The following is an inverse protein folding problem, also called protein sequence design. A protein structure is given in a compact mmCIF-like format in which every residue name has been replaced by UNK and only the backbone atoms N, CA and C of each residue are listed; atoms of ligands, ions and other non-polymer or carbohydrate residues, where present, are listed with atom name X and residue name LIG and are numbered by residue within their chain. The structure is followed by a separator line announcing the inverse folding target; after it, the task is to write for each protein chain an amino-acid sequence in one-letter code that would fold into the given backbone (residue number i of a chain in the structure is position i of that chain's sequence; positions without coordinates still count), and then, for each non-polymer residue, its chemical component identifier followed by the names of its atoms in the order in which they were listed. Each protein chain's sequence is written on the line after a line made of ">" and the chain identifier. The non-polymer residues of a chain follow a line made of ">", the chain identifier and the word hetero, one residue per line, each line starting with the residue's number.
data_IF_773934420216
#
_entry.id   IF_773934420216
#
_cell.length_a   1.000
_cell.length_b   1.000
_cell.length_c   1.000
_cell.angle_alpha   90.00
_cell.angle_beta   90.00
_cell.angle_gamma   90.00
#
_symmetry.space_group_name_H-M   'P 1'
#
loop_
_entity.id
_entity.type
_entity.pdbx_description
1 polymer ?
#
# COMPACT_ATOMS: atom_id res chain seq x y z
N UNK A 1 4.86 -11.75 14.22
CA UNK A 1 3.58 -12.45 13.49
C UNK A 1 3.73 -12.06 11.68
N UNK A 2 2.75 -13.12 10.95
CA UNK A 2 3.59 -13.35 9.52
C UNK A 2 2.46 -12.79 8.99
N UNK A 3 2.72 -11.92 7.85
CA UNK A 3 1.02 -11.41 7.39
C UNK A 3 1.52 -11.72 5.94
N UNK A 4 0.74 -12.69 4.66
CA UNK A 4 0.77 -12.94 3.19
C UNK A 4 0.37 -11.69 2.68
N UNK A 5 1.09 -11.51 1.44
CA UNK A 5 0.73 -10.54 0.79
C UNK A 5 0.62 -11.32 -0.69
N UNK A 6 -1.12 -11.67 -1.29
CA UNK A 6 -1.15 -12.09 -3.16
C UNK A 6 -0.29 -11.09 -3.68
N UNK A 7 0.66 -11.32 -4.85
CA UNK A 7 1.33 -10.37 -5.77
C UNK A 7 0.73 -11.17 -7.14
N UNK A 8 0.48 -10.28 -8.49
CA UNK A 8 0.50 -10.74 -9.53
C UNK A 8 1.76 -10.77 -9.79
N UNK A 9 1.69 -11.81 -11.31
CA UNK A 9 2.98 -12.21 -11.87
C UNK A 9 3.83 -10.72 -12.05
N UNK A 10 3.21 -9.93 -12.33
CA UNK A 10 3.74 -8.17 -13.17
C UNK A 10 4.64 -8.06 -11.40
N UNK A 11 3.67 -7.60 -10.51
CA UNK A 11 4.21 -7.41 -9.32
C UNK A 11 5.43 -8.07 -8.52
N UNK A 12 5.37 -9.28 -8.86
CA UNK A 12 6.60 -10.35 -8.46
C UNK A 12 7.73 -10.10 -9.17
N UNK A 13 7.61 -9.58 -10.56
CA UNK A 13 8.46 -9.06 -11.44
C UNK A 13 9.41 -8.13 -10.69
N UNK A 14 8.47 -6.69 -10.74
CA UNK A 14 8.98 -5.19 -9.84
C UNK A 14 9.58 -5.65 -8.75
N UNK A 15 9.37 -6.44 -7.41
CA UNK A 15 9.79 -7.12 -6.76
C UNK A 15 11.09 -7.25 -6.48
N UNK A 16 11.81 -8.31 -7.49
CA UNK A 16 12.75 -8.95 -8.12
C UNK A 16 13.84 -8.17 -8.34
N UNK A 17 13.29 -6.47 -9.33
CA UNK A 17 13.61 -5.95 -9.53
C UNK A 17 14.30 -4.90 -8.84
N UNK A 18 13.38 -4.37 -7.85
CA UNK A 18 13.49 -3.68 -6.57
C UNK A 18 15.15 -4.40 -5.85
N UNK A 19 14.61 -6.09 -5.24
CA UNK A 19 16.08 -6.07 -4.83
C UNK A 19 17.03 -6.15 -5.40
N UNK A 20 17.26 -6.65 -6.53
CA UNK A 20 18.01 -6.58 -7.44
C UNK A 20 18.94 -4.80 -7.46
N UNK A 21 17.74 -3.94 -7.68
CA UNK A 21 18.61 -2.73 -7.69
C UNK A 21 18.76 -2.42 -5.81
N UNK A 22 18.05 -2.36 -5.24
CA UNK A 22 18.97 -2.47 -3.18
C UNK A 22 19.86 -3.92 -3.45
N UNK A 23 20.31 -4.78 -3.59
CA UNK A 23 21.39 -5.44 -3.39
C UNK A 23 22.65 -5.14 -4.46
N UNK A 24 22.72 -4.12 -5.14
CA UNK A 24 23.86 -3.31 -5.63
C UNK A 24 24.08 -2.35 -5.14
N UNK A 25 23.25 -1.56 -3.85
CA UNK A 25 23.49 -0.48 -3.11
C UNK A 25 23.92 -1.15 -1.47
N UNK A 26 24.04 -2.35 -1.46
CA UNK A 26 24.25 -2.88 -0.20
C UNK A 26 25.63 -4.37 -0.06
N UNK A 27 26.47 -3.88 0.60
CA UNK A 27 27.54 -4.85 0.78
C UNK A 27 26.96 -6.63 1.12
N UNK A 28 25.89 -6.39 1.93
CA UNK A 28 25.16 -7.64 2.48
C UNK A 28 24.08 -8.35 1.15
N UNK A 29 23.90 -9.50 1.67
CA UNK A 29 22.48 -10.25 0.51
C UNK A 29 21.51 -9.96 1.80
N UNK A 30 20.48 -9.01 0.09
CA UNK A 30 19.11 -8.65 1.07
C UNK A 30 18.43 -9.81 0.44
N UNK A 31 17.65 -10.14 1.84
CA UNK A 31 16.31 -11.30 1.71
C UNK A 31 15.16 -10.64 0.83
N UNK A 32 14.28 -11.12 0.82
CA UNK A 32 12.27 -10.81 0.06
C UNK A 32 12.14 -10.00 1.40
N UNK A 33 11.85 -10.24 2.60
CA UNK A 33 11.36 -9.72 3.06
C UNK A 33 12.05 -8.22 3.76
N UNK A 34 13.50 -8.34 3.35
CA UNK A 34 14.42 -6.42 4.01
C UNK A 34 13.84 -5.97 2.65
N UNK A 35 13.52 -6.35 0.89
CA UNK A 35 13.37 -5.40 -0.01
C UNK A 35 12.13 -4.76 0.12
N UNK A 36 10.95 -5.78 0.84
CA UNK A 36 9.39 -5.57 0.93
C UNK A 36 9.37 -4.68 2.21
N UNK A 37 10.18 -4.55 3.65
CA UNK A 37 10.20 -3.77 4.64
C UNK A 37 10.91 -2.67 4.31
N UNK A 38 12.12 -2.36 3.20
CA UNK A 38 12.30 -1.11 3.06
C UNK A 38 11.28 -0.10 2.05
N UNK A 39 10.95 -1.42 1.10
CA UNK A 39 9.58 -0.75 0.24
C UNK A 39 8.51 0.15 1.14
N UNK A 40 7.92 -0.51 1.83
CA UNK A 40 7.03 -0.04 3.12
C UNK A 40 7.50 1.19 4.03
N UNK A 41 8.79 0.78 4.30
CA UNK A 41 9.07 2.06 5.32
C UNK A 41 9.32 3.29 3.70
N UNK A 42 9.41 3.43 3.04
CA UNK A 42 10.14 3.71 2.09
C UNK A 42 8.60 5.17 1.75
N UNK A 43 6.97 3.77 1.50
CA UNK A 43 6.39 4.45 1.20
C UNK A 43 5.29 5.12 2.29
N UNK A 44 5.91 4.63 3.44
CA UNK A 44 5.00 5.24 4.71
C UNK A 44 5.94 6.56 5.07
N UNK A 45 6.90 6.63 4.53
CA UNK A 45 7.88 8.48 4.56
C UNK A 45 7.29 9.08 3.61
N UNK A 46 6.74 8.67 2.40
CA UNK A 46 6.60 9.48 1.09
C UNK A 46 4.88 9.34 0.88
N UNK A 47 4.11 9.22 1.60
CA UNK A 47 2.80 9.02 1.23
C UNK A 47 2.00 9.55 0.51
N UNK A 48 2.52 10.69 -0.23
CA UNK A 48 2.13 11.49 -1.58
C UNK A 48 2.38 10.32 -1.96
N UNK A 49 3.12 9.46 -2.48
CA UNK A 49 3.64 8.40 -3.49
C UNK A 49 2.49 7.38 -3.42
N UNK A 50 2.08 7.03 -2.46
CA UNK A 50 0.86 6.39 -2.24
C UNK A 50 -0.70 6.65 -2.57
N UNK A 51 -0.56 7.93 -1.96
CA UNK A 51 -2.24 8.93 -2.64
C UNK A 51 -2.23 8.65 -4.18
N UNK A 52 -1.08 9.28 -4.46
CA UNK A 52 -1.30 9.38 -6.62
C UNK A 52 -1.90 8.06 -7.13
N UNK A 53 -1.20 6.81 -6.65
CA UNK A 53 -1.37 5.03 -7.07
C UNK A 53 -2.65 4.93 -7.06
N UNK A 54 -3.12 5.09 -5.51
CA UNK A 54 -4.49 4.79 -5.05
C UNK A 54 -5.49 5.32 -5.89
N UNK A 55 -5.42 6.65 -6.29
CA UNK A 55 -6.57 6.75 -7.22
C UNK A 55 -6.84 5.55 -8.51
N UNK A 56 -5.79 5.15 -9.17
CA UNK A 56 -5.86 4.15 -10.15
C UNK A 56 -5.99 2.69 -9.53
N UNK A 57 -5.32 2.49 -8.24
CA UNK A 57 -5.89 1.65 -7.64
C UNK A 57 -7.65 1.26 -7.38
N UNK A 58 -7.88 2.38 -6.88
CA UNK A 58 -9.51 2.28 -6.14
C UNK A 58 -9.78 1.72 -7.62
N UNK A 59 -10.06 2.03 -8.84
CA UNK A 59 -10.54 1.56 -10.14
C UNK A 59 -10.06 0.18 -10.65
N UNK A 60 -9.30 -0.42 -10.33
CA UNK A 60 -8.87 -1.15 -10.17
C UNK A 60 -9.87 -2.88 -8.89
N UNK A 61 -9.98 -2.36 -7.87
CA UNK A 61 -10.19 -3.16 -6.84
C UNK A 61 -11.94 -2.86 -6.60
N UNK A 62 -12.12 -1.75 -7.68
CA UNK A 62 -13.62 -1.97 -7.92
C UNK A 62 -14.08 -3.02 -8.81
N UNK A 63 -12.95 -3.46 -9.47
CA UNK A 63 -13.49 -4.82 -10.82
C UNK A 63 -12.98 -5.23 -10.17
N UNK A 64 -12.68 -6.18 -8.78
CA UNK A 64 -11.93 -7.37 -8.02
C UNK A 64 -13.36 -7.78 -7.28
N UNK A 65 -13.72 -9.04 -8.05
CA UNK A 65 -14.69 -10.12 -7.19
C UNK A 65 -15.07 -10.21 -6.22
N UNK A 66 -13.62 -9.76 -5.41
CA UNK A 66 -13.46 -10.17 -4.22
C UNK A 66 -13.31 -9.14 -2.99
N UNK A 67 -13.16 -7.82 -3.61
CA UNK A 67 -13.16 -6.38 -3.22
C UNK A 67 -14.27 -5.81 -2.59
N UNK A 68 -14.97 -6.56 -1.54
CA UNK A 68 -16.31 -5.97 -1.10
C UNK A 68 -16.25 -5.06 -0.52
N UNK A 69 -16.56 -3.73 -1.15
CA UNK A 69 -16.75 -2.31 -0.13
C UNK A 69 -17.89 -2.12 1.02
N UNK A 70 -18.74 -3.14 0.90
CA UNK A 70 -19.70 -3.57 2.33
C UNK A 70 -18.76 -3.99 3.23
N UNK A 71 -17.56 -3.66 3.33
CA UNK A 71 -16.76 -4.69 4.77
C UNK A 71 -15.77 -3.32 4.86
N UNK A 72 -15.48 -2.83 4.45
CA UNK A 72 -14.76 -2.04 4.21
C UNK A 72 -15.12 -0.27 4.81
N UNK A 73 -15.12 -0.25 5.76
CA UNK A 73 -15.59 1.38 6.85
C UNK A 73 -14.55 2.66 5.95
N UNK A 74 -15.27 3.19 5.37
CA UNK A 74 -14.46 4.53 4.64
C UNK A 74 -13.45 4.57 4.54
N UNK A 75 -12.22 3.94 4.05
CA UNK A 75 -11.10 3.76 3.56
C UNK A 75 -10.77 5.06 2.36
N UNK A 76 -11.07 6.07 2.45
CA UNK A 76 -10.95 7.09 1.90
C UNK A 76 -9.85 7.85 2.16
N UNK A 77 -9.82 9.11 1.92
CA UNK A 77 -8.48 10.37 2.48
C UNK A 77 -9.82 10.81 3.55
N UNK A 78 -9.80 9.98 4.58
CA UNK A 78 -10.32 10.53 6.07
C UNK A 78 -9.84 11.67 6.27
N UNK A 79 -10.25 13.13 5.89
CA UNK A 79 -10.10 14.49 6.71
C UNK A 79 -11.28 14.31 8.21
N UNK A 80 -9.75 14.34 9.01
CA UNK A 80 -10.38 14.62 10.21
C UNK A 80 -11.41 15.29 9.97
N UNK A 81 -11.56 16.29 10.06
CA UNK A 81 -13.22 17.05 10.03
C UNK A 81 -14.22 16.64 9.16
N UNK A 82 -14.02 15.70 8.75
CA UNK A 82 -15.25 15.14 8.21
C UNK A 82 -16.03 13.75 9.09
N UNK A 83 -14.57 13.10 9.47
CA UNK A 83 -14.85 12.02 11.07
C UNK A 83 -15.79 12.71 11.90
N UNK A 84 -14.84 14.29 12.37
CA UNK A 84 -15.66 15.09 13.39
C UNK A 84 -17.28 15.10 13.73
N UNK A 85 -17.17 15.10 12.19
CA UNK A 85 -18.59 16.11 11.83
C UNK A 85 -20.06 14.86 11.81
N UNK A 86 -19.56 13.20 11.84
CA UNK A 86 -19.87 12.26 10.90
C UNK A 86 -20.45 11.90 13.21
N UNK A 87 -18.91 11.84 13.37
CA UNK A 87 -19.33 11.10 14.85
C UNK A 87 -19.96 11.85 15.68
N UNK A 88 -19.70 13.37 15.98
CA UNK A 88 -19.80 14.11 16.80
C UNK A 88 -21.07 15.25 16.63
N UNK A 89 -21.67 15.49 15.31
CA UNK A 89 -22.25 16.12 14.90
C UNK A 89 -22.70 17.23 15.26
N UNK A 90 -22.34 18.17 14.31
CA UNK A 90 -21.75 19.53 14.37
C UNK A 90 -22.47 20.35 15.46
N UNK A 91 -21.97 21.35 16.10
CA UNK A 91 -22.87 22.58 16.65
C UNK A 91 -22.95 23.40 15.93
#
# INVERSE_FOLDING_TARGET
>A
MTTTVRLTSAQKRKLQEAQAILQKRSTRKISQGEAIGALADFALQNRVLLAADAKDMRQALEDDPFYDLSIVFDLGPTDARTLDRLLYGRR
#
